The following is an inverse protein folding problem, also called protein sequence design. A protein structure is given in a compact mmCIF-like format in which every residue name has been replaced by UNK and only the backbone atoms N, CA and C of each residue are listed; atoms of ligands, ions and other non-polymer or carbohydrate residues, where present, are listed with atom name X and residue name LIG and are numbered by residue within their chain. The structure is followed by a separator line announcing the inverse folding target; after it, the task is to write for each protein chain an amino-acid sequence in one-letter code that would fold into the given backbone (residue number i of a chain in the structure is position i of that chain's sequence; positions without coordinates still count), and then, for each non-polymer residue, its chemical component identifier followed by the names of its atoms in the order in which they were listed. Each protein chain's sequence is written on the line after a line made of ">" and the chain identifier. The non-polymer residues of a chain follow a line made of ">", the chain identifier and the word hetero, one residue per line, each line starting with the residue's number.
data_IF_174724960355
#
_entry.id   IF_174724960355
#
_cell.length_a   1.000
_cell.length_b   1.000
_cell.length_c   1.000
_cell.angle_alpha   90.00
_cell.angle_beta   90.00
_cell.angle_gamma   90.00
#
_symmetry.space_group_name_H-M   'P 1'
#
loop_
_entity.id
_entity.type
_entity.pdbx_description
1 polymer ?
#
# COMPACT_ATOMS: atom_id res chain seq x y z
N UNK A 1 -14.41 6.59 -28.82
CA UNK A 1 -13.33 5.49 -28.78
C UNK A 1 -13.28 5.32 -27.11
N UNK A 2 -13.90 3.53 -26.94
CA UNK A 2 -13.79 3.34 -25.71
C UNK A 2 -12.44 2.94 -24.82
N UNK A 3 -12.14 4.00 -23.96
CA UNK A 3 -10.85 3.35 -23.56
C UNK A 3 -10.59 2.51 -22.67
N UNK A 4 -10.49 0.98 -23.47
CA UNK A 4 -10.33 -0.07 -22.35
C UNK A 4 -9.30 0.05 -21.83
N UNK A 5 -9.05 -0.36 -20.19
CA UNK A 5 -7.88 0.37 -19.31
C UNK A 5 -6.92 -1.13 -19.51
N UNK A 6 -5.65 -0.89 -19.47
CA UNK A 6 -4.53 -2.09 -20.00
C UNK A 6 -4.17 -2.53 -18.54
N UNK A 7 -3.77 -3.84 -19.13
CA UNK A 7 -3.71 -4.54 -17.81
C UNK A 7 -1.53 -4.19 -17.94
N UNK A 8 -1.76 -3.07 -16.44
CA UNK A 8 0.25 -2.80 -16.44
C UNK A 8 0.50 -4.03 -16.36
N UNK A 9 0.61 -4.79 -15.37
CA UNK A 9 1.37 -6.06 -14.67
C UNK A 9 0.40 -7.36 -14.20
N UNK A 10 1.35 -8.24 -13.94
CA UNK A 10 0.79 -9.54 -12.99
C UNK A 10 1.77 -9.69 -12.53
N UNK A 11 1.57 -9.94 -10.59
CA UNK A 11 2.62 -11.05 -10.16
C UNK A 11 1.67 -12.07 -9.48
N UNK A 12 2.68 -12.57 -8.42
CA UNK A 12 2.06 -13.72 -6.99
C UNK A 12 2.67 -13.11 -6.29
N UNK A 13 1.54 -12.89 -5.18
CA UNK A 13 2.21 -12.50 -3.68
C UNK A 13 1.65 -13.96 -2.77
N UNK A 14 2.70 -14.61 -2.75
CA UNK A 14 2.60 -15.81 -1.56
C UNK A 14 2.34 -15.13 -0.20
N UNK A 15 0.83 -15.29 0.69
CA UNK A 15 1.68 -14.90 2.13
C UNK A 15 1.61 -16.61 2.87
N UNK A 16 2.63 -16.22 4.09
CA UNK A 16 3.41 -17.57 4.96
C UNK A 16 4.60 -17.01 5.56
N UNK A 17 5.23 -18.44 5.75
CA UNK A 17 6.05 -18.76 6.30
C UNK A 17 7.17 -18.90 4.82
N UNK A 18 8.66 -18.44 5.41
CA UNK A 18 9.80 -18.91 3.91
C UNK A 18 9.54 -20.34 3.84
N UNK A 19 9.02 -21.30 4.33
CA UNK A 19 8.74 -23.05 3.68
C UNK A 19 7.66 -22.44 3.10
N UNK A 20 6.49 -22.16 3.28
CA UNK A 20 4.96 -21.84 2.04
C UNK A 20 5.35 -21.31 0.90
N UNK A 21 6.28 -20.07 1.05
CA UNK A 21 6.85 -19.13 -0.39
C UNK A 21 7.36 -20.16 -1.00
N UNK A 22 8.31 -21.28 -0.91
CA UNK A 22 9.53 -21.73 -1.31
C UNK A 22 8.56 -23.05 -2.43
N UNK A 23 7.20 -23.54 -1.30
CA UNK A 23 6.36 -24.36 -2.04
C UNK A 23 5.15 -24.02 -2.80
N UNK A 24 5.30 -22.19 -2.21
CA UNK A 24 4.06 -22.00 -3.84
C UNK A 24 4.89 -21.19 -4.77
N UNK A 25 6.00 -21.30 -4.67
CA UNK A 25 6.71 -20.78 -6.08
C UNK A 25 6.90 -22.06 -7.16
N UNK A 26 6.86 -23.36 -6.86
CA UNK A 26 6.85 -24.15 -7.84
C UNK A 26 5.72 -24.69 -8.51
N UNK A 27 4.40 -23.34 -8.23
CA UNK A 27 3.46 -23.75 -9.01
C UNK A 27 3.00 -22.55 -9.65
N UNK A 28 4.03 -21.42 -9.41
CA UNK A 28 3.63 -20.40 -10.39
C UNK A 28 4.33 -20.02 -11.30
N UNK A 29 3.74 -19.70 -12.92
CA UNK A 29 4.05 -19.48 -13.73
C UNK A 29 5.49 -19.12 -14.51
N UNK A 30 6.26 -19.51 -15.05
CA UNK A 30 7.67 -19.01 -15.23
C UNK A 30 7.54 -17.70 -16.10
N UNK A 31 8.11 -16.63 -15.69
CA UNK A 31 8.32 -15.27 -16.32
C UNK A 31 6.98 -14.33 -15.10
N UNK A 32 6.08 -14.72 -14.50
CA UNK A 32 5.37 -13.76 -13.59
C UNK A 32 6.34 -13.81 -12.59
N UNK A 33 6.77 -12.55 -12.19
CA UNK A 33 7.58 -12.09 -11.17
C UNK A 33 6.43 -12.54 -9.57
N UNK A 34 7.33 -12.84 -9.04
CA UNK A 34 6.94 -13.93 -7.60
C UNK A 34 7.63 -12.47 -6.39
N UNK A 35 6.80 -11.99 -5.88
CA UNK A 35 6.85 -10.93 -4.57
C UNK A 35 7.24 -11.58 -3.20
N UNK A 36 8.01 -11.34 -2.64
CA UNK A 36 8.22 -11.90 -1.14
C UNK A 36 8.28 -10.63 -0.22
N UNK A 37 7.32 -10.56 0.61
CA UNK A 37 7.45 -9.27 1.38
C UNK A 37 8.78 -9.61 2.17
N UNK A 38 9.64 -8.33 2.43
CA UNK A 38 10.28 -8.15 3.23
C UNK A 38 10.10 -8.31 4.85
N UNK A 39 10.19 -9.65 6.01
CA UNK A 39 9.86 -10.00 7.37
C UNK A 39 9.38 -8.62 7.88
N UNK A 40 10.36 -7.50 7.42
CA UNK A 40 10.18 -6.11 8.19
C UNK A 40 9.07 -5.44 7.91
N UNK A 41 8.33 -5.84 6.51
CA UNK A 41 7.26 -5.24 5.91
C UNK A 41 6.09 -5.36 6.45
N UNK A 42 5.06 -4.24 7.26
CA UNK A 42 3.91 -4.07 8.04
C UNK A 42 3.21 -3.63 7.31
N UNK A 43 1.96 -4.30 6.92
CA UNK A 43 1.23 -4.00 5.93
C UNK A 43 -0.26 -2.79 6.53
N UNK A 44 -0.31 -1.55 5.26
CA UNK A 44 -1.30 -0.74 6.62
C UNK A 44 -2.24 -1.50 7.15
N UNK A 45 -2.83 -1.25 8.16
CA UNK A 45 -4.23 -1.47 8.84
C UNK A 45 -5.42 -0.80 7.98
N UNK A 46 -5.39 0.12 6.99
CA UNK A 46 -6.34 0.66 6.42
C UNK A 46 -5.41 1.54 4.79
N UNK A 47 -6.36 1.05 4.27
CA UNK A 47 -6.42 2.18 2.57
C UNK A 47 -7.43 2.78 2.08
N UNK A 48 -7.54 3.89 1.60
CA UNK A 48 -8.42 4.71 1.15
C UNK A 48 -7.78 5.73 -0.33
N UNK A 49 -9.38 5.86 -0.68
CA UNK A 49 -9.21 6.55 -2.01
C UNK A 49 -9.10 8.03 -1.63
N UNK A 50 -9.70 8.35 -0.40
CA UNK A 50 -9.57 9.58 0.07
C UNK A 50 -8.40 9.74 0.77
N UNK A 51 -8.04 11.55 0.13
CA UNK A 51 -7.12 11.97 0.40
C UNK A 51 -6.88 12.53 1.84
N UNK A 52 -6.26 12.52 2.81
CA UNK A 52 -6.25 12.78 4.63
C UNK A 52 -6.00 13.90 4.31
N UNK A 53 -4.72 14.73 3.67
CA UNK A 53 -4.71 15.76 3.66
C UNK A 53 -6.07 16.87 3.05
N UNK A 54 -6.64 16.25 2.16
CA UNK A 54 -7.57 17.33 1.49
C UNK A 54 -8.88 17.05 2.41
N UNK A 55 -9.32 16.01 2.86
CA UNK A 55 -10.50 15.82 3.09
C UNK A 55 -11.03 15.57 4.22
N UNK A 56 -9.83 15.48 5.20
CA UNK A 56 -9.75 15.44 6.74
C UNK A 56 -9.11 16.62 7.05
N UNK A 57 -8.00 16.93 7.13
CA UNK A 57 -7.23 17.92 7.45
C UNK A 57 -8.05 19.56 6.45
N UNK A 58 -8.50 19.19 5.66
CA UNK A 58 -8.69 20.04 4.82
C UNK A 58 -7.71 21.08 3.98
N UNK A 59 -6.58 20.60 3.68
CA UNK A 59 -5.67 21.46 3.33
C UNK A 59 -5.99 21.66 2.11
N UNK A 60 -5.47 23.02 1.18
CA UNK A 60 -5.07 22.95 -0.05
C UNK A 60 -3.92 22.22 -0.80
N UNK A 61 -3.92 21.94 -2.09
CA UNK A 61 -3.55 21.20 -2.77
C UNK A 61 -2.40 21.70 -3.79
N UNK A 62 -2.89 23.40 -3.83
CA UNK A 62 -1.95 23.59 -4.88
C UNK A 62 -0.53 23.62 -4.91
N UNK A 63 0.46 23.27 -4.15
CA UNK A 63 2.34 23.05 -4.23
C UNK A 63 1.75 21.58 -3.72
N UNK A 64 1.03 20.91 -3.08
CA UNK A 64 1.14 19.18 -2.97
C UNK A 64 2.11 18.46 -3.41
N UNK A 65 3.33 17.87 -2.57
CA UNK A 65 4.11 16.99 -2.88
C UNK A 65 3.48 16.19 -3.34
N UNK A 66 2.52 15.22 -2.78
CA UNK A 66 1.38 14.19 -3.09
C UNK A 66 2.16 12.89 -2.68
N UNK A 67 3.25 13.30 -1.22
CA UNK A 67 4.12 12.07 -0.76
C UNK A 67 4.16 12.80 0.69
N UNK A 68 3.50 12.24 1.79
CA UNK A 68 3.29 13.15 2.54
C UNK A 68 3.04 11.96 3.76
N UNK A 69 4.40 12.32 5.26
CA UNK A 69 3.46 11.75 6.27
C UNK A 69 3.47 12.43 7.62
N UNK A 70 2.28 11.86 8.42
CA UNK A 70 1.69 12.35 9.11
C UNK A 70 1.55 11.31 10.51
N UNK A 71 1.48 12.01 11.38
CA UNK A 71 1.82 10.97 12.93
C UNK A 71 -0.03 11.21 13.73
N UNK A 72 -0.97 10.07 14.14
CA UNK A 72 -2.11 10.61 14.68
C UNK A 72 -1.76 9.95 15.81
N UNK A 73 -2.08 10.64 16.68
CA UNK A 73 -2.55 9.40 18.39
C UNK A 73 -4.24 9.04 18.38
N UNK A 74 -4.62 7.94 18.67
CA UNK A 74 -5.64 8.11 19.27
C UNK A 74 -5.31 6.70 20.32
N UNK A 75 -6.34 7.36 21.46
CA UNK A 75 -6.19 6.58 22.64
C UNK A 75 -4.81 6.52 23.09
N UNK A 76 -3.91 5.24 23.52
CA UNK A 76 -2.54 5.18 23.93
C UNK A 76 -1.85 4.24 22.44
N UNK A 77 -2.51 4.72 21.30
CA UNK A 77 -1.88 4.04 20.27
C UNK A 77 -1.03 5.15 19.20
N UNK A 78 -0.29 5.24 18.80
CA UNK A 78 0.16 6.07 17.81
C UNK A 78 0.14 5.45 16.14
N UNK A 79 -0.16 6.10 15.09
CA UNK A 79 -0.64 5.69 13.49
C UNK A 79 0.31 6.54 12.72
N UNK A 80 0.60 6.03 11.64
CA UNK A 80 1.35 7.28 10.79
C UNK A 80 0.64 7.05 9.40
N UNK A 81 -0.03 7.77 9.22
CA UNK A 81 -0.55 8.28 8.37
C UNK A 81 0.20 8.58 7.17
N UNK A 82 0.25 7.76 5.94
CA UNK A 82 0.85 7.73 4.65
C UNK A 82 -0.21 8.32 3.76
N UNK A 83 0.12 9.88 2.92
CA UNK A 83 -0.45 10.06 2.20
C UNK A 83 0.57 9.75 0.91
N UNK A 84 0.01 8.90 -0.09
CA UNK A 84 0.84 8.73 -1.59
C UNK A 84 -0.31 8.95 -2.88
N UNK A 85 0.20 9.39 -3.48
CA UNK A 85 -0.78 9.95 -4.96
C UNK A 85 -2.05 10.03 -4.48
N UNK A 86 -2.27 11.31 -3.15
CA UNK A 86 -4.03 10.86 -3.00
C UNK A 86 -4.78 10.07 -2.27
N UNK A 87 -4.11 8.82 -2.13
CA UNK A 87 -3.94 7.59 -1.81
C UNK A 87 -4.01 7.51 0.14
N UNK A 88 -4.76 7.35 0.66
CA UNK A 88 -4.47 7.39 2.23
C UNK A 88 -3.89 5.98 2.68
N UNK A 89 -2.71 5.70 3.82
CA UNK A 89 -2.58 4.19 4.06
C UNK A 89 -2.30 4.66 5.48
N UNK A 90 -2.88 4.10 6.50
CA UNK A 90 -2.83 4.04 8.15
C UNK A 90 -1.67 3.26 8.47
N UNK A 91 -1.17 3.27 8.89
CA UNK A 91 0.11 2.13 9.71
C UNK A 91 0.08 2.06 10.90
N UNK A 92 -0.02 1.33 12.33
CA UNK A 92 0.45 1.45 13.34
C UNK A 92 1.70 1.09 13.70
N UNK A 93 1.94 2.56 14.77
CA UNK A 93 3.73 2.71 15.40
C UNK A 93 4.32 1.52 15.50
#
# INVERSE_FOLDING_TARGET
>A
KKNIPQLSSVFYWPEGSSRDFDMLASGCQAGVPLLKCDPAFSPPLFISKICWKKHFKKEQCRSCSKNLLYRMRADRTVFNILVKDCLTFIFKS
#
